data_IF_048851571333
#
_entry.id   IF_048851571333
#
_cell.length_a   1.000
_cell.length_b   1.000
_cell.length_c   1.000
_cell.angle_alpha   90.00
_cell.angle_beta   90.00
_cell.angle_gamma   90.00
#
_symmetry.space_group_name_H-M   'P 1'
#
loop_
_entity.id
_entity.type
_entity.pdbx_description
1 polymer ?
#
# COMPACT_ATOMS: atom_id res chain seq x y z
N UNK A 1 -11.97 11.71 69.71
CA UNK A 1 -12.50 11.56 68.62
C UNK A 1 -13.78 12.17 68.76
N UNK A 2 -14.15 12.90 68.49
CA UNK A 2 -16.02 13.33 67.63
C UNK A 2 -16.73 12.36 66.81
N UNK A 3 -17.21 11.59 67.11
CA UNK A 3 -18.30 10.81 66.21
C UNK A 3 -18.98 11.63 65.23
N UNK A 4 -18.68 12.05 64.16
CA UNK A 4 -19.92 12.46 63.35
C UNK A 4 -20.55 11.55 62.82
N UNK A 5 -22.08 11.43 63.12
CA UNK A 5 -23.32 10.92 62.65
C UNK A 5 -23.52 11.34 61.32
N UNK A 6 -23.19 10.85 60.25
CA UNK A 6 -23.90 11.36 58.85
C UNK A 6 -25.35 10.74 58.51
N UNK A 7 -26.35 11.32 58.29
CA UNK A 7 -27.18 10.92 57.97
C UNK A 7 -27.56 10.82 56.71
N UNK A 8 -28.14 10.07 55.57
CA UNK A 8 -28.16 9.84 54.13
C UNK A 8 -29.57 10.65 53.95
N UNK A 9 -29.74 11.55 53.75
CA UNK A 9 -31.09 12.45 53.04
C UNK A 9 -31.35 11.79 51.51
N UNK A 10 -32.16 11.17 51.76
CA UNK A 10 -32.73 10.98 50.45
C UNK A 10 -33.65 11.84 50.11
N UNK A 11 -33.41 12.53 49.10
CA UNK A 11 -34.65 13.62 48.67
C UNK A 11 -35.46 12.88 47.47
N UNK A 12 -36.61 12.76 47.73
CA UNK A 12 -37.85 11.63 46.63
C UNK A 12 -38.31 13.50 46.38
N UNK A 13 -38.25 13.43 45.01
CA UNK A 13 -39.33 14.33 44.31
C UNK A 13 -40.70 13.53 44.04
N UNK A 14 -41.71 14.65 43.77
CA UNK A 14 -43.08 13.67 43.35
C UNK A 14 -42.54 13.55 41.86
N UNK A 15 -43.02 12.54 41.63
CA UNK A 15 -42.98 11.31 40.58
C UNK A 15 -43.85 10.80 40.50
N UNK A 16 -44.53 11.11 38.62
CA UNK A 16 -45.73 9.88 38.21
C UNK A 16 -45.53 10.22 36.72
N UNK A 17 -45.98 8.88 35.87
CA UNK A 17 -46.18 8.88 34.50
C UNK A 17 -46.87 10.37 33.98
N UNK A 18 -45.91 11.15 32.91
CA UNK A 18 -46.56 11.59 32.35
C UNK A 18 -48.14 12.40 32.14
N UNK A 19 -49.04 10.75 31.65
CA UNK A 19 -50.49 10.86 31.42
C UNK A 19 -50.80 11.62 32.83
N UNK A 20 -50.48 11.10 33.80
CA UNK A 20 -50.82 10.64 34.92
C UNK A 20 -51.16 12.76 35.59
N UNK A 21 -49.23 12.94 35.67
CA UNK A 21 -49.39 14.43 35.71
C UNK A 21 -50.45 15.75 35.22
N UNK A 22 -50.35 15.09 33.62
CA UNK A 22 -51.09 15.70 32.87
C UNK A 22 -52.63 15.77 32.93
N UNK A 23 -53.33 14.65 34.24
CA UNK A 23 -54.54 14.32 34.18
C UNK A 23 -54.88 15.03 35.71
N UNK A 24 -53.93 15.03 36.79
CA UNK A 24 -53.95 15.89 37.95
C UNK A 24 -53.75 17.77 37.90
N UNK A 25 -52.98 17.96 36.80
CA UNK A 25 -52.71 18.62 36.25
C UNK A 25 -52.83 19.93 37.70
N UNK A 26 -51.69 20.01 38.41
CA UNK A 26 -51.84 20.70 39.68
C UNK A 26 -51.11 21.96 39.36
N UNK A 27 -51.12 22.99 40.20
CA UNK A 27 -49.90 23.84 40.40
C UNK A 27 -48.71 23.51 40.86
N UNK A 28 -47.60 23.82 40.60
CA UNK A 28 -46.19 22.86 41.29
C UNK A 28 -45.75 24.18 41.54
N UNK A 29 -45.57 24.02 42.93
CA UNK A 29 -44.47 24.88 43.72
C UNK A 29 -43.54 26.22 43.49
N UNK A 30 -42.74 27.28 43.26
CA UNK A 30 -42.09 27.85 42.86
C UNK A 30 -40.77 27.11 43.20
N UNK A 31 -40.01 26.59 42.27
CA UNK A 31 -38.31 25.91 42.40
C UNK A 31 -38.86 24.58 42.56
N UNK A 32 -39.66 24.01 42.67
CA UNK A 32 -40.01 22.47 43.35
C UNK A 32 -40.01 22.05 41.74
N UNK A 33 -39.26 20.51 41.93
CA UNK A 33 -39.17 19.81 40.78
C UNK A 33 -39.88 18.70 40.59
N UNK A 34 -40.51 18.29 39.83
CA UNK A 34 -41.55 17.13 39.17
C UNK A 34 -41.18 16.60 38.29
N UNK A 35 -41.15 15.03 38.21
CA UNK A 35 -40.70 13.97 36.97
C UNK A 35 -41.53 13.21 36.52
N UNK A 36 -41.33 13.10 35.38
CA UNK A 36 -42.35 12.11 34.44
C UNK A 36 -41.13 10.79 34.37
N UNK A 37 -42.01 9.78 35.04
CA UNK A 37 -41.31 8.37 35.20
C UNK A 37 -41.23 7.55 33.71
N UNK A 38 -42.11 7.75 32.67
CA UNK A 38 -42.15 7.41 31.58
C UNK A 38 -41.42 7.96 30.21
N UNK A 39 -41.46 9.37 30.45
CA UNK A 39 -40.58 10.00 29.33
C UNK A 39 -39.30 10.80 29.90
N UNK A 40 -39.24 10.25 31.05
CA UNK A 40 -38.02 11.02 31.66
C UNK A 40 -37.56 11.82 31.65
N UNK A 41 -38.67 13.21 31.71
CA UNK A 41 -38.63 14.77 31.54
C UNK A 41 -38.96 15.17 32.98
N UNK A 42 -38.74 16.14 32.97
CA UNK A 42 -38.48 17.72 34.32
C UNK A 42 -39.31 18.52 34.02
N UNK A 43 -40.19 18.96 35.14
CA UNK A 43 -40.53 20.56 34.86
C UNK A 43 -40.07 21.13 36.61
N UNK A 44 -39.79 22.67 36.58
CA UNK A 44 -39.80 23.39 37.34
C UNK A 44 -41.08 24.29 37.87
N UNK A 45 -41.91 24.17 38.83
CA UNK A 45 -42.80 24.49 39.07
C UNK A 45 -42.18 26.42 39.64
N UNK A 46 -43.21 27.31 39.01
CA UNK A 46 -42.85 29.13 38.95
C UNK A 46 -43.92 29.28 39.92
N UNK A 47 -44.58 28.58 41.24
CA UNK A 47 -45.51 28.86 42.14
C UNK A 47 -46.99 29.18 41.49
N UNK A 48 -47.57 29.63 40.19
CA UNK A 48 -48.40 29.91 39.40
C UNK A 48 -49.12 29.24 38.30
N UNK A 49 -48.23 28.77 37.36
CA UNK A 49 -48.56 27.79 36.45
C UNK A 49 -49.16 26.05 36.59
N UNK A 50 -49.80 25.89 36.19
CA UNK A 50 -50.69 24.48 36.76
C UNK A 50 -49.31 23.45 35.43
N UNK A 51 -49.14 22.22 35.90
CA UNK A 51 -48.39 21.40 35.81
C UNK A 51 -48.06 21.40 33.83
N UNK A 52 -49.74 21.52 33.04
CA UNK A 52 -49.80 21.52 31.27
C UNK A 52 -48.76 22.53 30.68
N UNK A 53 -48.81 23.46 31.51
CA UNK A 53 -48.23 24.95 31.47
C UNK A 53 -47.51 25.25 31.43
N UNK A 54 -46.68 24.61 31.85
CA UNK A 54 -45.13 24.70 32.76
C UNK A 54 -44.38 24.53 31.93
N UNK A 55 -43.09 25.03 31.42
CA UNK A 55 -42.29 24.83 30.00
C UNK A 55 -41.43 23.35 30.88
N UNK A 56 -41.39 22.52 29.98
CA UNK A 56 -39.94 21.43 30.47
C UNK A 56 -38.76 22.01 30.75
N UNK A 57 -37.78 21.60 31.69
CA UNK A 57 -36.67 22.00 31.73
C UNK A 57 -35.84 21.45 30.94
N UNK A 58 -35.38 22.15 29.88
CA UNK A 58 -34.20 21.96 28.90
C UNK A 58 -33.45 22.46 28.79
N UNK A 59 -32.31 22.31 28.83
CA UNK A 59 -30.68 23.08 28.71
C UNK A 59 -30.53 23.57 27.56
N UNK A 60 -29.45 24.74 27.54
CA UNK A 60 -29.21 25.13 25.95
C UNK A 60 -28.17 24.05 25.12
N UNK A 61 -29.08 23.85 24.12
CA UNK A 61 -28.81 24.30 22.76
C UNK A 61 -27.32 24.30 21.97
N UNK A 62 -26.54 23.53 22.52
CA UNK A 62 -24.79 23.63 21.93
C UNK A 62 -24.97 22.92 20.20
N UNK A 63 -23.93 23.07 19.50
CA UNK A 63 -24.16 23.01 18.07
C UNK A 63 -23.58 21.43 17.45
N UNK A 64 -23.96 21.35 16.79
CA UNK A 64 -23.77 19.97 15.83
C UNK A 64 -23.04 19.83 14.16
N UNK A 65 -22.27 18.63 14.43
CA UNK A 65 -21.67 18.79 12.83
C UNK A 65 -22.99 18.77 11.55
N UNK A 66 -22.91 19.96 10.68
CA UNK A 66 -24.06 19.87 9.47
C UNK A 66 -23.83 19.29 8.15
N UNK A 67 -22.27 19.64 8.28
CA UNK A 67 -21.78 19.22 6.86
C UNK A 67 -20.14 19.05 6.32
N UNK A 68 -19.80 17.57 5.93
CA UNK A 68 -18.49 17.40 5.70
C UNK A 68 -17.81 17.35 4.30
N UNK A 69 -16.68 17.71 4.07
CA UNK A 69 -16.50 18.17 2.38
C UNK A 69 -15.21 17.90 2.69
N UNK A 70 -14.65 17.13 1.33
CA UNK A 70 -13.19 17.02 1.23
C UNK A 70 -13.10 17.63 -0.09
N UNK A 71 -11.95 18.54 -0.08
CA UNK A 71 -11.33 19.49 -0.94
C UNK A 71 -10.47 18.71 -2.30
N UNK A 72 -10.61 19.23 -3.27
CA UNK A 72 -9.94 18.61 -4.79
C UNK A 72 -8.17 18.02 -4.09
N UNK A 73 -7.58 19.18 -3.58
CA UNK A 73 -6.17 18.63 -2.77
C UNK A 73 -6.12 18.22 -1.62
N UNK A 74 -7.07 17.84 -0.94
CA UNK A 74 -7.50 16.84 -0.08
C UNK A 74 -7.52 17.19 0.92
N UNK A 75 -8.11 18.46 1.14
CA UNK A 75 -8.64 18.73 2.84
C UNK A 75 -9.25 19.18 3.23
N UNK A 76 -9.61 18.37 4.64
CA UNK A 76 -10.96 17.70 4.85
C UNK A 76 -11.70 19.11 5.77
N UNK A 77 -12.87 19.55 5.46
CA UNK A 77 -13.45 20.36 6.09
C UNK A 77 -15.09 20.24 6.87
N UNK A 78 -14.93 20.41 7.77
CA UNK A 78 -16.38 19.67 9.08
C UNK A 78 -17.06 21.43 9.31
N UNK A 79 -18.58 21.32 9.72
CA UNK A 79 -19.07 22.30 9.41
C UNK A 79 -19.44 22.06 10.92
N UNK A 80 -19.94 22.81 11.43
CA UNK A 80 -20.48 22.48 13.42
C UNK A 80 -21.18 24.45 13.19
N UNK A 81 -22.94 23.65 13.09
CA UNK A 81 -23.48 25.03 12.75
C UNK A 81 -23.44 25.47 11.49
N UNK A 82 -23.08 26.56 11.18
CA UNK A 82 -22.51 27.45 10.05
C UNK A 82 -21.25 27.88 10.07
N UNK A 83 -20.33 27.14 11.03
CA UNK A 83 -18.77 27.63 11.02
C UNK A 83 -17.83 26.30 10.91
N UNK A 84 -17.22 26.83 9.52
CA UNK A 84 -16.37 26.02 9.19
C UNK A 84 -14.99 25.72 10.05
N UNK A 85 -14.41 24.49 10.08
CA UNK A 85 -13.65 23.99 10.56
C UNK A 85 -12.84 23.47 9.99
N UNK A 86 -11.19 23.37 9.56
CA UNK A 86 -10.59 22.63 8.52
C UNK A 86 -9.50 21.82 9.60
N UNK A 87 -9.37 20.69 8.63
CA UNK A 87 -8.86 19.62 9.78
C UNK A 87 -7.84 18.65 9.04
N UNK A 88 -7.49 19.62 8.37
CA UNK A 88 -5.84 19.55 7.71
C UNK A 88 -6.05 18.46 6.01
N UNK A 89 -4.84 17.93 6.02
CA UNK A 89 -4.60 17.39 4.38
C UNK A 89 -4.70 15.67 4.92
N UNK A 90 -5.96 15.09 4.46
CA UNK A 90 -6.06 13.73 4.84
C UNK A 90 -5.45 12.60 3.18
N UNK A 91 -5.37 13.43 2.41
CA UNK A 91 -4.82 12.69 1.06
C UNK A 91 -3.58 12.20 1.17
N UNK A 92 -3.45 11.19 1.73
CA UNK A 92 -2.13 10.21 1.60
C UNK A 92 -1.17 10.55 -0.14
N UNK A 93 -0.20 10.57 -0.21
CA UNK A 93 0.58 10.02 -1.37
C UNK A 93 0.38 9.12 -1.92
N UNK A 94 -0.31 9.05 -2.98
CA UNK A 94 -0.71 7.86 -3.77
C UNK A 94 0.75 6.81 -3.83
N UNK A 95 0.66 5.69 -3.08
CA UNK A 95 1.33 4.54 -3.54
C UNK A 95 0.79 4.11 -5.19
N UNK A 96 1.83 3.67 -5.50
CA UNK A 96 1.46 2.29 -6.96
C UNK A 96 0.59 1.52 -7.30
N UNK A 97 -0.16 1.46 -5.90
CA UNK A 97 -1.33 0.68 -6.12
C UNK A 97 -2.06 0.51 -4.89
N UNK A 98 -1.92 1.44 -3.98
CA UNK A 98 -3.14 2.03 -2.99
C UNK A 98 -4.08 2.73 -3.38
N UNK A 99 -5.63 2.17 -2.72
CA UNK A 99 -6.63 3.25 -3.05
C UNK A 99 -7.23 4.06 -2.00
N UNK A 100 -6.86 5.08 -2.61
CA UNK A 100 -6.96 6.65 -1.80
C UNK A 100 -8.30 7.13 -1.41
N UNK A 101 -8.84 7.31 -0.71
CA UNK A 101 -10.24 8.28 -0.25
C UNK A 101 -9.76 9.58 -1.60
N UNK A 102 -11.38 9.19 -1.84
CA UNK A 102 -11.06 10.52 -3.20
C UNK A 102 -12.16 11.99 -2.92
N UNK A 103 -13.55 10.96 -1.66
CA UNK A 103 -14.51 12.08 -1.41
C UNK A 103 -14.88 11.53 -0.15
N UNK A 104 -15.46 12.56 0.89
CA UNK A 104 -16.36 11.93 2.26
C UNK A 104 -17.14 13.33 2.09
N UNK A 105 -18.57 12.74 2.09
CA UNK A 105 -19.93 13.35 1.99
C UNK A 105 -20.44 12.86 3.10
N UNK A 106 -21.35 13.44 3.73
CA UNK A 106 -22.20 13.40 5.11
C UNK A 106 -23.56 13.82 4.45
N UNK A 107 -24.83 13.33 4.24
CA UNK A 107 -25.94 13.50 4.32
C UNK A 107 -26.92 12.57 5.31
N UNK A 108 -27.76 14.00 5.79
CA UNK A 108 -28.52 13.15 6.96
C UNK A 108 -27.58 12.26 8.04
N UNK A 109 -27.95 11.21 8.36
CA UNK A 109 -27.68 10.32 9.21
C UNK A 109 -26.39 9.40 8.38
N UNK A 110 -26.40 9.73 7.21
CA UNK A 110 -25.57 8.48 6.34
C UNK A 110 -23.88 9.60 6.00
N UNK A 111 -22.69 8.50 6.32
CA UNK A 111 -21.65 9.37 5.81
C UNK A 111 -20.80 7.93 4.77
N UNK A 112 -20.64 8.25 3.83
CA UNK A 112 -20.12 8.16 2.16
C UNK A 112 -18.68 8.32 2.08
N UNK A 113 -17.73 7.13 1.94
CA UNK A 113 -16.50 7.25 1.96
C UNK A 113 -16.20 6.95 0.68
N UNK A 114 -15.96 7.42 -0.57
CA UNK A 114 -15.55 7.48 -2.00
C UNK A 114 -14.20 6.99 -1.93
N UNK A 115 -13.87 5.72 -2.60
CA UNK A 115 -12.32 5.83 -3.03
C UNK A 115 -12.33 5.52 -4.61
N UNK A 116 -10.63 5.77 -4.81
CA UNK A 116 -9.89 5.90 -5.98
C UNK A 116 -10.15 4.79 -6.79
N UNK A 117 -10.75 3.28 -6.52
CA UNK A 117 -11.07 2.89 -7.35
C UNK A 117 -12.36 2.49 -7.84
N UNK A 118 -13.15 3.55 -7.64
CA UNK A 118 -15.07 4.12 -7.64
C UNK A 118 -15.49 3.03 -6.76
N UNK A 119 -14.93 2.30 -5.64
CA UNK A 119 -15.71 1.57 -4.79
C UNK A 119 -16.40 2.83 -3.30
N UNK A 120 -17.13 2.36 -2.71
CA UNK A 120 -17.54 3.25 -1.45
C UNK A 120 -18.24 2.40 -0.45
N UNK A 121 -17.76 3.09 1.07
CA UNK A 121 -18.31 2.58 2.01
C UNK A 121 -18.91 3.53 2.82
N UNK A 122 -20.53 3.39 2.97
CA UNK A 122 -21.26 3.99 3.89
C UNK A 122 -21.40 3.09 5.09
N UNK A 123 -21.28 4.24 6.60
CA UNK A 123 -21.67 3.95 7.91
C UNK A 123 -22.58 5.09 7.96
N UNK A 124 -23.40 4.04 8.71
CA UNK A 124 -24.60 4.85 9.41
C UNK A 124 -24.15 5.28 11.04
N UNK A 125 -24.20 6.98 11.04
CA UNK A 125 -23.48 7.76 12.00
C UNK A 125 -24.89 8.25 12.28
N UNK A 126 -25.87 7.75 13.34
CA UNK A 126 -27.21 8.39 13.77
C UNK A 126 -26.22 9.62 14.21
N UNK A 127 -27.48 10.55 13.64
CA UNK A 127 -27.41 11.82 14.50
C UNK A 127 -27.34 11.82 15.69
N UNK A 128 -26.35 12.25 16.39
CA UNK A 128 -27.24 11.81 18.31
C UNK A 128 -28.01 12.68 18.58
N UNK A 129 -29.16 12.08 19.10
CA UNK A 129 -29.86 13.21 19.74
C UNK A 129 -29.15 13.56 20.98
N UNK A 130 -28.84 15.05 20.94
CA UNK A 130 -28.31 15.92 21.72
C UNK A 130 -28.12 15.60 23.05
N UNK A 131 -27.36 14.81 23.21
CA UNK A 131 -26.65 14.50 24.87
C UNK A 131 -26.84 16.47 25.87
N UNK A 132 -27.26 16.62 27.14
CA UNK A 132 -27.04 16.91 27.97
C UNK A 132 -25.57 16.68 28.43
N UNK A 133 -25.07 18.00 28.26
CA UNK A 133 -23.36 17.70 29.12
C UNK A 133 -22.37 16.73 28.78
N UNK A 134 -21.57 17.22 27.31
CA UNK A 134 -20.31 16.29 27.02
C UNK A 134 -19.66 17.72 26.47
N UNK A 135 -18.31 17.78 26.62
CA UNK A 135 -17.30 19.00 25.85
C UNK A 135 -16.93 18.37 24.42
N UNK A 136 -17.06 18.92 23.68
CA UNK A 136 -17.34 18.95 22.28
C UNK A 136 -15.94 18.78 21.61
N UNK A 137 -15.90 17.68 20.51
CA UNK A 137 -14.25 18.24 20.20
C UNK A 137 -13.78 19.27 19.59
N UNK A 138 -13.32 20.51 19.40
CA UNK A 138 -12.83 21.67 18.84
C UNK A 138 -12.06 21.05 17.53
N UNK A 139 -11.02 20.17 17.27
CA UNK A 139 -10.54 19.41 16.65
C UNK A 139 -9.96 18.40 16.98
N UNK A 140 -9.58 17.87 15.50
CA UNK A 140 -8.72 16.55 15.39
C UNK A 140 -8.21 16.55 13.92
N UNK A 141 -6.67 16.49 14.34
CA UNK A 141 -5.44 16.15 13.41
C UNK A 141 -4.04 15.42 13.37
N UNK A 142 -3.63 15.02 12.39
CA UNK A 142 -2.24 14.28 12.59
C UNK A 142 -1.20 15.02 12.06
N UNK A 143 -0.62 15.32 12.74
CA UNK A 143 1.19 16.19 12.87
C UNK A 143 1.58 15.46 11.88
N UNK A 144 2.49 16.36 11.50
CA UNK A 144 3.53 15.89 10.55
C UNK A 144 4.44 14.74 10.79
N UNK A 145 4.45 14.56 12.33
CA UNK A 145 5.09 13.18 13.03
C UNK A 145 4.27 12.05 12.75
N UNK A 146 2.75 11.69 12.44
CA UNK A 146 1.69 11.08 12.04
C UNK A 146 1.33 11.01 13.40
N UNK A 147 0.85 11.65 14.41
CA UNK A 147 0.48 11.47 15.72
C UNK A 147 -0.98 11.99 15.23
N UNK A 148 -1.60 11.08 16.04
CA UNK A 148 -3.39 12.15 16.03
C UNK A 148 -3.69 12.61 17.64
N UNK A 149 -3.67 14.01 17.25
CA UNK A 149 -3.91 14.94 18.28
C UNK A 149 -5.56 15.47 18.23
N UNK A 150 -6.69 15.32 19.74
CA UNK A 150 -7.69 15.84 19.52
C UNK A 150 -7.91 16.27 20.60
N UNK A 151 -8.15 17.99 20.54
CA UNK A 151 -8.65 19.20 21.04
C UNK A 151 -9.89 18.80 21.75
N UNK A 152 -10.18 18.90 22.99
CA UNK A 152 -11.68 18.84 23.36
C UNK A 152 -12.01 20.30 24.09
N UNK A 153 -13.12 20.67 24.07
CA UNK A 153 -13.28 22.08 24.38
C UNK A 153 -12.81 22.13 26.05
N UNK A 154 -12.29 23.30 26.46
CA UNK A 154 -11.76 23.25 27.67
C UNK A 154 -10.48 23.07 28.01
N UNK A 155 -10.13 21.75 27.04
CA UNK A 155 -9.11 21.23 27.38
C UNK A 155 -7.62 21.24 26.57
N UNK A 156 -6.90 20.77 27.08
CA UNK A 156 -5.31 20.47 26.28
C UNK A 156 -5.61 19.68 25.44
N UNK A 157 -4.60 20.14 24.25
CA UNK A 157 -4.59 19.27 23.17
C UNK A 157 -4.14 17.84 23.56
N UNK A 158 -4.97 16.39 23.86
CA UNK A 158 -4.24 15.37 23.57
C UNK A 158 -3.50 14.62 22.86
N UNK A 159 -2.73 13.62 22.82
CA UNK A 159 -1.73 12.91 21.70
C UNK A 159 -2.32 11.73 21.98
N UNK A 160 -2.76 11.26 21.09
CA UNK A 160 -3.75 9.68 21.11
C UNK A 160 -2.60 8.59 20.60
N UNK A 161 -1.80 9.05 20.03
CA UNK A 161 -0.38 8.38 19.44
C UNK A 161 -0.49 7.93 17.78
N UNK A 162 0.43 7.89 17.41
CA UNK A 162 0.63 8.01 15.66
C UNK A 162 -0.25 6.99 15.24
N UNK A 163 -1.06 7.29 14.05
CA UNK A 163 -1.70 6.57 13.76
C UNK A 163 -0.96 6.36 12.21
N UNK A 164 0.32 6.90 11.76
CA UNK A 164 0.96 6.52 10.61
C UNK A 164 1.47 4.97 10.75
N UNK A 165 1.44 4.32 9.70
CA UNK A 165 1.56 3.30 9.93
C UNK A 165 3.28 3.40 9.24
N UNK A 166 4.29 2.30 9.75
CA UNK A 166 5.31 2.24 9.72
C UNK A 166 5.70 2.06 8.43
N UNK A 167 6.92 3.13 7.78
CA UNK A 167 7.62 3.26 6.09
C UNK A 167 7.98 1.78 6.01
N UNK A 168 7.39 0.93 4.89
CA UNK A 168 7.87 0.28 4.55
C UNK A 168 8.89 -0.64 3.82
N UNK A 169 9.52 -1.21 4.44
CA UNK A 169 10.89 -1.13 4.13
C UNK A 169 11.04 -1.53 2.56
N UNK A 170 12.02 -1.24 1.68
CA UNK A 170 12.17 -1.23 0.42
C UNK A 170 13.09 -2.99 0.21
N UNK A 171 12.89 -3.45 -0.36
CA UNK A 171 13.11 -4.76 -0.82
C UNK A 171 14.57 -4.46 -1.74
N UNK A 172 15.46 -4.83 -1.03
CA UNK A 172 16.95 -4.99 -2.24
C UNK A 172 17.63 -5.71 -2.99
N UNK A 173 17.97 -5.87 -3.59
CA UNK A 173 18.81 -7.45 -4.23
C UNK A 173 20.38 -7.36 -2.63
N UNK A 174 20.12 -8.29 -1.91
CA UNK A 174 21.20 -8.80 -1.04
C UNK A 174 22.48 -9.66 -1.70
N UNK A 175 21.93 -10.24 -2.33
CA UNK A 175 23.18 -11.30 -3.04
C UNK A 175 22.71 -11.95 -4.58
N UNK A 176 23.39 -11.85 -5.00
CA UNK A 176 23.68 -12.72 -6.56
C UNK A 176 24.66 -13.48 -6.78
N UNK A 177 23.93 -15.34 -7.13
CA UNK A 177 24.58 -16.31 -7.48
C UNK A 177 24.48 -16.77 -8.77
N UNK A 178 25.27 -17.11 -9.65
CA UNK A 178 25.49 -18.18 -10.78
C UNK A 178 25.09 -19.22 -10.28
N UNK A 179 24.20 -20.07 -10.82
CA UNK A 179 23.28 -21.25 -10.56
C UNK A 179 23.66 -22.25 -12.24
N UNK A 180 22.86 -23.37 -12.20
CA UNK A 180 23.42 -24.37 -13.55
C UNK A 180 21.70 -23.71 -13.85
N UNK A 181 20.90 -22.96 -13.30
CA UNK A 181 19.36 -22.70 -14.03
C UNK A 181 19.70 -21.22 -14.94
N UNK A 182 20.71 -20.73 -14.35
CA UNK A 182 20.00 -18.87 -14.47
C UNK A 182 21.00 -18.48 -13.47
N UNK A 183 21.10 -17.05 -13.08
CA UNK A 183 21.09 -16.31 -12.29
C UNK A 183 20.30 -16.04 -11.10
N UNK A 184 20.33 -16.64 -9.72
CA UNK A 184 19.81 -16.50 -8.82
C UNK A 184 20.35 -15.04 -8.16
N UNK A 185 18.91 -14.33 -7.48
CA UNK A 185 19.11 -13.29 -6.73
C UNK A 185 18.70 -13.58 -5.34
N UNK A 186 19.56 -13.23 -4.55
CA UNK A 186 18.41 -13.21 -2.94
C UNK A 186 18.13 -11.51 -2.48
N UNK A 187 17.34 -11.50 -2.26
CA UNK A 187 16.53 -10.55 -1.13
C UNK A 187 16.77 -10.15 -0.34
N UNK A 188 16.66 -9.13 -0.01
CA UNK A 188 16.60 -8.12 2.01
C UNK A 188 15.93 -8.98 2.73
N UNK A 189 14.64 -9.87 2.45
CA UNK A 189 13.71 -10.67 2.85
C UNK A 189 13.99 -12.21 2.67
N UNK A 190 15.09 -12.41 2.19
CA UNK A 190 15.21 -14.16 2.20
C UNK A 190 14.41 -14.74 0.76
N UNK A 191 13.73 -14.03 0.54
CA UNK A 191 13.16 -14.59 -1.01
C UNK A 191 14.14 -14.43 -2.10
N UNK A 192 13.76 -15.76 -2.62
CA UNK A 192 15.08 -16.30 -3.91
C UNK A 192 14.36 -16.00 -5.49
N UNK A 193 14.33 -15.89 -6.16
CA UNK A 193 14.26 -15.94 -7.61
C UNK A 193 15.33 -15.98 -8.53
N UNK A 194 15.20 -17.29 -9.72
CA UNK A 194 16.39 -17.62 -10.00
C UNK A 194 15.47 -16.68 -11.60
N UNK A 195 16.60 -16.12 -12.30
CA UNK A 195 16.54 -15.24 -13.72
C UNK A 195 16.73 -16.76 -14.41
N UNK A 196 16.42 -17.20 -15.70
CA UNK A 196 17.04 -18.59 -16.08
C UNK A 196 18.01 -17.78 -17.26
N UNK A 197 18.55 -19.17 -18.03
CA UNK A 197 19.38 -18.65 -18.86
C UNK A 197 18.41 -18.65 -20.25
N UNK A 198 18.73 -17.11 -21.00
CA UNK A 198 18.15 -17.51 -22.60
C UNK A 198 18.64 -18.85 -23.01
N UNK A 199 17.80 -19.23 -24.55
CA UNK A 199 18.46 -19.79 -25.12
C UNK A 199 19.64 -20.24 -25.28
N UNK A 200 20.59 -20.84 -25.37
CA UNK A 200 22.30 -21.01 -25.97
C UNK A 200 22.31 -20.59 -26.57
N UNK A 201 22.85 -19.54 -27.60
CA UNK A 201 23.63 -19.50 -28.82
C UNK A 201 24.79 -19.96 -28.57
N UNK A 202 24.86 -20.86 -30.37
CA UNK A 202 26.42 -20.70 -30.34
C UNK A 202 27.26 -20.14 -30.24
N UNK A 203 28.49 -20.58 -29.31
CA UNK A 203 29.36 -19.76 -28.89
C UNK A 203 30.36 -19.00 -30.03
N UNK A 204 30.10 -17.95 -30.47
CA UNK A 204 31.62 -17.86 -30.95
C UNK A 204 32.73 -17.26 -30.03
N UNK A 205 33.11 -18.15 -30.00
CA UNK A 205 34.62 -17.87 -29.07
C UNK A 205 35.75 -17.83 -30.09
N UNK A 206 36.44 -16.92 -30.42
CA UNK A 206 37.41 -16.37 -31.16
C UNK A 206 38.76 -16.49 -29.86
N UNK A 207 39.44 -17.11 -29.55
CA UNK A 207 40.13 -17.59 -28.94
C UNK A 207 41.55 -16.68 -29.12
N UNK A 208 41.79 -15.40 -28.38
CA UNK A 208 42.69 -14.65 -28.87
C UNK A 208 43.25 -14.17 -30.74
N UNK A 209 42.00 -13.75 -31.50
CA UNK A 209 43.01 -13.10 -32.20
C UNK A 209 42.93 -11.86 -32.42
N UNK A 210 43.35 -11.11 -32.37
CA UNK A 210 43.97 -8.94 -32.47
C UNK A 210 42.85 -8.90 -33.56
N UNK A 211 41.70 -8.26 -33.55
CA UNK A 211 41.21 -7.90 -34.96
C UNK A 211 41.41 -6.92 -35.41
N UNK A 212 42.40 -6.35 -34.89
CA UNK A 212 43.18 -4.95 -35.82
C UNK A 212 43.70 -6.01 -36.36
N UNK A 213 44.83 -6.77 -37.01
CA UNK A 213 45.34 -7.02 -37.43
C UNK A 213 44.92 -8.00 -39.19
N UNK A 214 43.53 -7.59 -38.76
CA UNK A 214 42.65 -7.86 -39.97
C UNK A 214 41.37 -6.96 -40.48
N UNK A 215 41.01 -6.96 -41.65
CA UNK A 215 40.79 -5.69 -42.70
C UNK A 215 39.19 -5.33 -42.07
N UNK A 216 39.06 -4.14 -41.63
CA UNK A 216 38.62 -3.31 -40.70
C UNK A 216 37.22 -3.29 -41.34
N UNK A 217 35.92 -3.50 -40.36
CA UNK A 217 34.07 -3.40 -41.37
C UNK A 217 34.07 -2.13 -42.42
N UNK A 218 34.65 -1.56 -42.27
CA UNK A 218 34.69 0.11 -43.01
C UNK A 218 35.14 -0.61 -44.51
N UNK A 219 36.40 -1.11 -44.64
CA UNK A 219 36.65 -2.08 -45.82
C UNK A 219 36.29 -2.60 -46.53
N UNK A 220 35.50 -3.53 -45.77
CA UNK A 220 34.44 -4.53 -46.64
C UNK A 220 33.44 -3.83 -47.13
N UNK A 221 33.30 -2.50 -47.30
CA UNK A 221 32.16 -1.68 -47.94
C UNK A 221 32.08 -1.92 -49.52
N UNK A 222 33.13 -2.20 -50.22
CA UNK A 222 33.13 -2.09 -51.36
C UNK A 222 34.09 -3.28 -52.31
N UNK A 223 33.63 -4.84 -51.18
CA UNK A 223 33.81 -6.09 -52.00
C UNK A 223 32.89 -6.69 -52.91
N UNK A 224 33.46 -6.61 -54.69
CA UNK A 224 32.57 -7.09 -55.53
C UNK A 224 32.86 -8.41 -55.59
N UNK A 225 31.76 -9.01 -56.42
CA UNK A 225 32.44 -10.82 -55.96
C UNK A 225 33.22 -11.54 -56.31
N UNK A 226 34.32 -10.75 -57.07
CA UNK A 226 35.13 -11.22 -57.37
C UNK A 226 36.08 -11.24 -55.74
N UNK A 227 36.03 -10.17 -55.11
CA UNK A 227 36.69 -9.89 -53.64
C UNK A 227 36.28 -10.82 -52.77
N UNK A 228 34.50 -11.00 -52.93
CA UNK A 228 34.10 -12.24 -52.14
C UNK A 228 35.09 -13.47 -51.93
N UNK A 229 35.50 -14.16 -53.85
CA UNK A 229 35.56 -15.00 -53.85
C UNK A 229 37.41 -15.64 -52.90
N UNK A 230 37.89 -14.15 -53.44
CA UNK A 230 39.31 -14.05 -53.00
C UNK A 230 39.79 -14.16 -50.87
N UNK A 231 38.57 -13.70 -50.51
CA UNK A 231 38.59 -13.45 -49.19
C UNK A 231 38.13 -14.97 -48.82
N UNK A 232 36.82 -15.63 -49.42
CA UNK A 232 37.07 -16.98 -49.05
C UNK A 232 37.78 -17.84 -49.34
N UNK A 233 38.71 -17.70 -50.30
CA UNK A 233 39.84 -18.94 -50.83
C UNK A 233 41.20 -18.01 -49.62
N UNK A 234 41.04 -16.97 -49.59
CA UNK A 234 42.32 -16.63 -48.02
C UNK A 234 41.91 -17.02 -46.86
N UNK A 235 40.78 -16.82 -46.70
CA UNK A 235 40.14 -17.33 -44.73
C UNK A 235 40.41 -18.78 -45.07
N UNK A 236 40.03 -19.47 -46.36
CA UNK A 236 39.68 -21.21 -46.07
C UNK A 236 38.54 -21.70 -45.87
N UNK A 237 37.76 -20.80 -46.20
CA UNK A 237 36.24 -20.63 -46.07
C UNK A 237 35.68 -21.46 -47.17
N UNK A 238 36.39 -21.41 -48.38
CA UNK A 238 35.91 -22.53 -49.53
C UNK A 238 35.90 -23.56 -49.38
N UNK A 239 34.90 -24.28 -49.55
CA UNK A 239 34.91 -26.18 -49.45
C UNK A 239 35.82 -26.48 -50.38
N UNK A 240 36.84 -27.34 -49.89
CA UNK A 240 37.41 -27.96 -50.71
C UNK A 240 37.47 -28.92 -51.81
N UNK A 241 37.10 -28.32 -53.12
CA UNK A 241 36.80 -28.88 -54.06
C UNK A 241 37.59 -30.22 -54.67
N UNK A 242 37.55 -31.34 -54.82
CA UNK A 242 38.15 -32.36 -55.77
C UNK A 242 37.92 -32.70 -57.00
N UNK A 243 38.80 -32.82 -58.10
CA UNK A 243 38.46 -32.88 -59.41
C UNK A 243 38.08 -34.55 -59.05
N UNK A 244 37.46 -34.78 -59.99
CA UNK A 244 37.58 -36.32 -60.21
C UNK A 244 37.10 -36.60 -61.71
N UNK A 245 37.24 -37.93 -62.20
CA UNK A 245 37.19 -38.61 -63.74
C UNK A 245 35.70 -39.40 -63.49
N UNK A 246 35.24 -39.31 -62.37
CA UNK A 246 33.27 -39.70 -62.25
C UNK A 246 32.51 -39.26 -63.44
N UNK A 247 31.72 -39.98 -63.82
CA UNK A 247 30.62 -39.32 -64.66
C UNK A 247 29.50 -40.52 -64.73
N UNK A 248 28.13 -39.91 -64.31
CA UNK A 248 27.04 -40.73 -63.55
C UNK A 248 25.76 -40.08 -64.19
N UNK A 249 24.91 -40.53 -64.65
CA UNK A 249 23.83 -40.47 -64.54
C UNK A 249 23.20 -39.86 -63.30
N UNK A 250 22.07 -38.80 -63.50
CA UNK A 250 21.11 -38.06 -62.71
C UNK A 250 20.23 -39.59 -61.72
N UNK A 251 20.29 -40.26 -61.78
CA UNK A 251 20.09 -41.64 -61.26
C UNK A 251 20.85 -42.23 -60.11
N UNK A 252 22.08 -42.30 -60.73
CA UNK A 252 22.70 -42.70 -60.19
C UNK A 252 23.75 -41.39 -59.13
N UNK A 253 24.16 -40.26 -59.65
CA UNK A 253 24.30 -39.28 -58.59
C UNK A 253 23.84 -39.10 -57.88
N UNK A 254 21.97 -39.61 -57.70
CA UNK A 254 21.18 -39.57 -56.40
C UNK A 254 21.54 -40.40 -55.53
N UNK A 255 21.87 -41.50 -55.86
CA UNK A 255 21.85 -42.53 -54.96
C UNK A 255 22.92 -42.90 -54.45
N UNK A 256 24.26 -42.14 -55.14
CA UNK A 256 25.30 -41.72 -54.57
C UNK A 256 25.58 -40.47 -53.58
N UNK A 257 24.30 -39.49 -53.91
CA UNK A 257 24.17 -38.43 -52.65
C UNK A 257 23.31 -38.92 -51.68
N UNK A 258 22.62 -40.21 -51.77
CA UNK A 258 21.92 -40.37 -50.18
C UNK A 258 22.72 -40.52 -48.65
N UNK A 259 21.96 -40.01 -48.05
CA UNK A 259 22.94 -39.54 -46.63
C UNK A 259 23.48 -40.80 -46.13
N UNK A 260 24.29 -41.08 -45.44
CA UNK A 260 24.65 -42.38 -45.24
C UNK A 260 25.48 -43.26 -46.57
N UNK A 261 25.43 -42.80 -47.37
CA UNK A 261 26.16 -43.85 -48.99
C UNK A 261 27.94 -43.11 -48.39
N UNK A 262 28.12 -44.33 -48.28
CA UNK A 262 29.99 -44.33 -47.75
C UNK A 262 30.64 -45.21 -49.32
N UNK A 263 31.89 -44.02 -49.89
CA UNK A 263 32.29 -44.78 -50.66
C UNK A 263 34.05 -44.12 -50.64
N UNK A 264 34.57 -45.23 -51.37
CA UNK A 264 36.45 -44.28 -51.45
C UNK A 264 36.15 -43.96 -53.13
N UNK A 265 37.06 -42.60 -53.11
CA UNK A 265 36.61 -41.88 -54.09
C UNK A 265 37.98 -41.18 -54.84
N UNK A 266 38.55 -41.86 -55.64
CA UNK A 266 40.02 -41.03 -56.24
C UNK A 266 39.35 -39.69 -56.97
N UNK A 267 40.84 -39.31 -56.13
CA UNK A 267 40.65 -37.62 -56.99
C UNK A 267 42.03 -37.44 -57.59
N UNK A 268 41.94 -36.49 -58.32
CA UNK A 268 42.53 -36.03 -59.14
C UNK A 268 43.82 -35.18 -58.85
N UNK A 269 43.49 -34.43 -57.50
CA UNK A 269 44.35 -33.97 -56.39
C UNK A 269 44.83 -34.56 -54.76
N UNK A 270 46.08 -34.11 -54.70
CA UNK A 270 46.62 -34.51 -53.25
C UNK A 270 45.96 -34.35 -52.30
N UNK A 271 45.45 -35.57 -51.58
CA UNK A 271 44.17 -35.30 -50.23
C UNK A 271 45.03 -35.03 -49.44
N UNK A 272 46.29 -34.50 -49.13
CA UNK A 272 47.51 -34.28 -47.49
C UNK A 272 46.88 -33.19 -46.78
N UNK A 273 45.87 -32.35 -47.44
CA UNK A 273 45.27 -31.03 -47.02
C UNK A 273 44.05 -31.20 -46.34
N UNK A 274 43.19 -32.65 -46.35
CA UNK A 274 42.51 -32.92 -45.90
C UNK A 274 42.23 -34.03 -44.75
N UNK A 275 41.54 -33.30 -43.55
CA UNK A 275 41.27 -34.27 -41.98
C UNK A 275 40.25 -35.15 -42.33
N UNK A 276 40.18 -35.91 -41.48
CA UNK A 276 39.09 -36.91 -40.98
C UNK A 276 37.47 -35.58 -41.10
N UNK A 277 36.50 -36.03 -40.86
CA UNK A 277 35.58 -34.76 -40.62
C UNK A 277 35.14 -34.26 -41.32
N UNK A 278 36.88 -33.46 -41.96
CA UNK A 278 36.44 -31.93 -43.19
C UNK A 278 34.95 -32.51 -44.43
N UNK A 279 34.34 -31.53 -44.49
CA UNK A 279 33.42 -31.58 -45.90
C UNK A 279 33.83 -30.99 -46.89
N UNK A 280 33.88 -31.82 -47.78
CA UNK A 280 34.42 -31.39 -49.07
C UNK A 280 33.40 -31.76 -50.45
N UNK A 281 33.57 -30.97 -51.28
CA UNK A 281 33.33 -31.05 -52.50
C UNK A 281 33.56 -32.41 -54.01
N UNK A 282 33.28 -33.72 -53.94
CA UNK A 282 33.57 -34.22 -55.54
C UNK A 282 33.03 -33.53 -56.92
N UNK A 283 33.66 -33.34 -57.37
CA UNK A 283 33.14 -32.65 -58.68
C UNK A 283 33.11 -34.09 -59.26
N UNK A 284 31.51 -34.30 -60.04
CA UNK A 284 31.26 -35.62 -61.08
C UNK A 284 30.27 -34.75 -61.53
N UNK A 285 30.80 -35.23 -63.26
CA UNK A 285 30.38 -34.89 -64.62
C UNK A 285 29.11 -35.99 -64.44
N UNK A 286 27.62 -35.00 -64.69
CA UNK A 286 26.19 -35.54 -64.84
C UNK A 286 25.92 -36.18 -66.32
N UNK A 287 26.22 -36.93 -66.71
CA UNK A 287 25.49 -37.54 -68.33
C UNK A 287 24.56 -37.07 -68.67
N UNK A 288 23.31 -36.70 -67.93
CA UNK A 288 22.22 -36.77 -67.95
C UNK A 288 21.75 -35.25 -68.39
N UNK A 289 22.05 -34.40 -67.69
CA UNK A 289 22.50 -32.72 -67.72
C UNK A 289 23.64 -32.11 -68.29
N UNK A 290 24.06 -33.23 -69.14
CA UNK A 290 25.70 -32.80 -69.55
C UNK A 290 26.66 -31.80 -68.83
N UNK A 291 26.15 -31.40 -67.30
CA UNK A 291 27.21 -30.25 -66.47
C UNK A 291 27.69 -30.81 -65.54
N UNK A 292 28.46 -30.16 -64.64
CA UNK A 292 29.06 -30.71 -63.56
C UNK A 292 28.37 -30.92 -62.32
N UNK A 293 28.56 -31.79 -61.32
CA UNK A 293 27.84 -31.45 -60.27
C UNK A 293 28.77 -31.56 -59.03
N UNK A 294 28.85 -31.26 -58.24
CA UNK A 294 29.11 -31.46 -56.92
C UNK A 294 28.88 -32.31 -55.62
N UNK A 295 29.05 -33.52 -55.39
CA UNK A 295 28.71 -34.18 -54.19
C UNK A 295 29.19 -33.49 -52.61
N UNK A 296 28.71 -33.29 -52.21
CA UNK A 296 28.81 -32.92 -50.25
C UNK A 296 29.10 -34.13 -49.58
N UNK A 297 30.40 -35.03 -49.36
CA UNK A 297 31.17 -35.96 -48.30
C UNK A 297 31.70 -35.78 -47.12
N UNK A 298 31.49 -35.71 -45.84
CA UNK A 298 32.41 -35.83 -44.76
C UNK A 298 33.21 -37.16 -45.52
N UNK A 299 34.60 -36.96 -44.80
CA UNK A 299 35.84 -37.61 -44.58
C UNK A 299 35.56 -38.72 -43.92
N UNK A 300 36.03 -39.91 -44.24
CA UNK A 300 36.50 -40.84 -42.74
C UNK A 300 37.75 -41.72 -42.95
N UNK A 301 37.88 -41.48 -44.02
CA UNK A 301 39.22 -41.99 -44.19
C UNK A 301 40.42 -41.12 -45.49
N UNK A 302 41.91 -40.69 -45.24
CA UNK A 302 42.43 -40.25 -46.19
C UNK A 302 43.68 -40.66 -47.05
N UNK A 303 43.47 -41.35 -47.75
CA UNK A 303 44.63 -42.16 -48.82
C UNK A 303 45.22 -41.05 -49.25
N UNK A 304 46.34 -41.34 -50.31
CA UNK A 304 47.37 -40.45 -50.92
C UNK A 304 46.62 -40.13 -52.16
N UNK A 305 45.64 -40.25 -52.94
CA UNK A 305 44.67 -39.81 -54.17
C UNK A 305 43.51 -40.03 -54.00
N UNK A 306 43.60 -40.61 -52.68
CA UNK A 306 41.39 -40.90 -52.63
C UNK A 306 40.96 -40.63 -51.68
N UNK A 307 40.06 -40.28 -50.86
CA UNK A 307 39.25 -40.85 -49.84
C UNK A 307 38.42 -41.38 -49.63
N UNK A 308 38.02 -41.64 -48.53
CA UNK A 308 36.90 -42.41 -47.93
C UNK A 308 36.08 -41.04 -47.52
N UNK A 309 34.73 -41.49 -47.92
CA UNK A 309 34.06 -40.64 -47.02
C UNK A 309 32.73 -40.49 -47.61
N UNK A 310 31.21 -40.45 -46.63
CA UNK A 310 30.08 -40.49 -46.44
C UNK A 310 29.28 -39.15 -46.62
N UNK A 311 28.60 -39.38 -47.87
CA UNK A 311 27.45 -38.31 -48.75
C UNK A 311 26.60 -37.44 -47.16
N UNK A 312 26.60 -36.32 -47.78
CA UNK A 312 25.97 -35.81 -46.62
C UNK A 312 24.34 -35.40 -47.06
N UNK A 313 23.87 -35.92 -48.15
CA UNK A 313 22.91 -35.91 -48.66
C UNK A 313 22.60 -34.66 -49.47
N UNK A 314 23.57 -34.14 -49.77
CA UNK A 314 23.51 -32.69 -50.82
C UNK A 314 24.50 -32.43 -51.71
N UNK A 315 23.69 -32.58 -53.14
CA UNK A 315 24.09 -32.25 -54.30
C UNK A 315 24.07 -31.03 -54.91
N UNK A 316 24.84 -30.40 -55.47
CA UNK A 316 25.34 -29.20 -55.77
C UNK A 316 25.58 -28.87 -56.86
N UNK A 317 24.73 -27.80 -57.97
CA UNK A 317 25.00 -27.72 -59.87
C UNK A 317 26.32 -26.70 -59.48
N UNK A 318 26.83 -25.94 -58.37
CA UNK A 318 28.16 -25.29 -58.95
C UNK A 318 28.70 -25.56 -57.03
N UNK A 319 30.12 -25.52 -57.31
CA UNK A 319 30.50 -25.55 -55.85
C UNK A 319 29.76 -24.46 -54.94
N UNK A 320 29.68 -24.99 -53.56
CA UNK A 320 29.35 -24.08 -52.85
C UNK A 320 29.81 -22.89 -52.02
N UNK A 321 29.20 -21.63 -52.68
CA UNK A 321 29.98 -20.25 -52.26
C UNK A 321 29.04 -20.13 -50.58
N UNK A 322 30.21 -20.45 -50.01
CA UNK A 322 29.99 -20.43 -48.25
C UNK A 322 29.45 -18.64 -48.28
N UNK A 323 28.24 -18.19 -48.66
CA UNK A 323 27.67 -16.93 -48.22
C UNK A 323 28.05 -16.64 -46.91
N UNK A 324 29.12 -15.52 -46.42
CA UNK A 324 29.53 -14.95 -45.37
C UNK A 324 27.96 -14.55 -45.16
N UNK A 325 27.05 -14.49 -43.67
CA UNK A 325 26.16 -14.19 -43.52
C UNK A 325 25.83 -12.81 -43.74
N UNK A 326 25.22 -11.56 -44.05
CA UNK A 326 25.16 -10.57 -44.10
C UNK A 326 25.20 -9.70 -42.68
N UNK A 327 25.17 -8.35 -42.12
CA UNK A 327 25.35 -8.06 -41.12
C UNK A 327 23.73 -8.38 -40.11
N UNK A 328 23.09 -7.85 -41.05
CA UNK A 328 21.68 -8.57 -40.59
C UNK A 328 21.54 -10.07 -40.23
N UNK A 329 21.64 -11.07 -40.92
CA UNK A 329 21.88 -12.16 -41.26
C UNK A 329 22.48 -13.31 -39.47
N UNK A 330 23.54 -12.34 -39.19
CA UNK A 330 24.68 -12.85 -38.25
C UNK A 330 23.90 -11.81 -37.08
N UNK A 331 23.35 -10.40 -37.31
CA UNK A 331 22.38 -10.06 -35.72
C UNK A 331 20.95 -10.74 -35.32
N UNK A 332 20.35 -11.26 -36.53
CA UNK A 332 18.99 -12.42 -36.14
C UNK A 332 19.57 -13.55 -36.09
N UNK A 333 20.67 -14.24 -35.98
CA UNK A 333 21.36 -15.75 -35.85
C UNK A 333 21.69 -15.62 -34.37
N UNK A 334 22.57 -14.79 -33.87
CA UNK A 334 23.58 -14.57 -32.71
C UNK A 334 23.21 -13.60 -31.66
N UNK A 335 22.86 -14.22 -30.39
CA UNK A 335 22.55 -13.83 -29.08
C UNK A 335 24.09 -12.22 -28.96
N UNK A 336 23.60 -11.01 -28.85
CA UNK A 336 24.39 -10.35 -28.38
C UNK A 336 24.85 -10.50 -27.09
N UNK A 337 25.98 -9.68 -27.00
CA UNK A 337 27.04 -9.93 -25.36
C UNK A 337 26.17 -10.09 -24.28
N UNK A 338 25.36 -8.98 -24.19
CA UNK A 338 24.40 -7.85 -23.42
C UNK A 338 23.25 -7.93 -24.23
N UNK A 339 21.92 -8.87 -23.55
CA UNK A 339 20.46 -8.44 -23.68
C UNK A 339 20.18 -7.96 -22.68
N UNK A 340 18.76 -8.15 -23.14
CA UNK A 340 17.85 -7.58 -21.61
C UNK A 340 16.47 -8.86 -22.07
N UNK A 341 16.09 -8.67 -20.38
CA UNK A 341 14.47 -9.43 -20.11
C UNK A 341 13.74 -8.67 -20.51
N UNK A 342 12.60 -9.12 -20.83
CA UNK A 342 11.14 -8.14 -20.56
C UNK A 342 11.04 -8.58 -19.05
N UNK A 343 10.01 -7.92 -18.34
CA UNK A 343 9.50 -8.93 -16.83
C UNK A 343 9.05 -9.57 -17.14
N UNK A 344 8.15 -9.81 -18.32
CA UNK A 344 7.14 -10.90 -18.61
C UNK A 344 7.95 -11.96 -19.03
N UNK A 345 9.52 -12.08 -18.78
CA UNK A 345 10.37 -13.35 -19.43
C UNK A 345 10.67 -13.90 -18.36
N UNK A 346 10.44 -13.37 -16.81
CA UNK A 346 10.26 -13.94 -15.46
C UNK A 346 9.18 -14.66 -14.73
N UNK A 347 9.58 -15.76 -15.45
CA UNK A 347 7.73 -16.59 -14.68
C UNK A 347 7.64 -16.47 -12.88
N UNK A 348 6.72 -16.19 -12.88
CA UNK A 348 6.41 -15.94 -11.34
C UNK A 348 6.72 -14.09 -10.38
N UNK A 349 8.04 -14.03 -11.21
CA UNK A 349 8.04 -12.50 -10.67
C UNK A 349 7.48 -11.45 -10.82
N UNK A 350 6.12 -11.30 -11.79
CA UNK A 350 5.09 -10.30 -11.51
C UNK A 350 4.35 -10.57 -10.03
N UNK A 351 4.34 -11.76 -10.06
CA UNK A 351 3.12 -12.53 -8.79
C UNK A 351 3.90 -12.45 -7.87
N UNK A 352 5.50 -12.61 -7.53
CA UNK A 352 5.91 -12.50 -6.18
C UNK A 352 6.02 -10.88 -5.79
N UNK A 353 5.91 -10.04 -6.57
CA UNK A 353 6.42 -8.50 -6.67
C UNK A 353 4.94 -7.75 -6.19
N UNK A 354 3.53 -8.62 -7.20
CA UNK A 354 2.23 -7.74 -6.62
C UNK A 354 2.04 -8.72 -5.31
N UNK A 355 2.04 -9.42 -4.83
CA UNK A 355 2.06 -10.10 -3.60
C UNK A 355 2.23 -9.42 -2.51
N UNK A 356 3.79 -8.91 -2.66
CA UNK A 356 4.72 -8.43 -1.81
C UNK A 356 3.95 -6.85 -1.80
N UNK A 357 3.71 -6.38 -2.95
CA UNK A 357 3.35 -4.84 -3.07
C UNK A 357 1.52 -4.83 -2.09
N UNK A 358 0.70 -6.10 -2.20
CA UNK A 358 -0.47 -6.18 -1.32
C UNK A 358 -0.26 -7.15 -0.04
N UNK A 359 0.71 -6.54 0.17
CA UNK A 359 1.43 -7.15 1.99
C UNK A 359 0.02 -6.36 2.65
N UNK A 360 -1.28 -6.73 2.92
CA UNK A 360 -1.96 -5.87 3.88
C UNK A 360 -1.39 -6.48 5.14
N UNK A 361 -0.64 -4.99 5.72
CA UNK A 361 -0.39 -5.46 6.82
C UNK A 361 -1.87 -5.12 7.73
N UNK A 362 -2.64 -6.10 8.40
CA UNK A 362 -3.60 -5.38 9.73
C UNK A 362 -2.46 -5.21 11.27
N UNK A 363 -2.78 -3.94 11.74
CA UNK A 363 -2.65 -4.10 12.85
C UNK A 363 -3.24 -4.87 13.81
N UNK A 364 -2.88 -6.25 13.76
CA UNK A 364 -3.44 -7.44 14.98
C UNK A 364 -3.39 -6.72 16.22
N UNK A 365 -3.43 -5.80 17.07
CA UNK A 365 -3.57 -5.61 18.59
C UNK A 365 -4.65 -4.61 18.53
N UNK A 366 -5.79 -4.38 18.49
CA UNK A 366 -6.85 -4.41 19.20
C UNK A 366 -6.93 -5.09 20.28
N UNK A 367 -6.75 -4.38 21.52
CA UNK A 367 -6.72 -5.05 23.06
C UNK A 367 -8.67 -5.71 22.70
N UNK A 368 -7.95 -7.14 23.02
CA UNK A 368 -9.81 -7.63 22.97
C UNK A 368 -10.35 -6.77 23.88
N UNK A 369 -11.92 -7.09 23.04
CA UNK A 369 -12.91 -5.77 23.80
C UNK A 369 -12.92 -5.99 25.22
N UNK A 370 -12.68 -7.52 25.42
CA UNK A 370 -12.74 -8.11 27.18
C UNK A 370 -11.53 -6.92 28.04
N UNK A 371 -10.62 -7.11 27.63
CA UNK A 371 -9.51 -5.88 28.30
C UNK A 371 -10.00 -4.51 27.78
N UNK A 372 -10.50 -4.19 27.02
CA UNK A 372 -10.84 -2.75 26.63
C UNK A 372 -12.29 -2.27 27.29
N UNK A 373 -13.11 -3.49 27.82
CA UNK A 373 -14.16 -3.43 28.69
C UNK A 373 -13.77 -3.36 30.02
N UNK A 374 -12.68 -4.11 30.21
CA UNK A 374 -11.72 -4.02 31.51
C UNK A 374 -11.50 -2.82 32.28
N UNK A 375 -10.54 -1.72 30.91
CA UNK A 375 -10.08 -1.19 31.44
C UNK A 375 -10.94 0.31 31.49
N UNK A 376 -12.44 0.50 30.79
CA UNK A 376 -13.08 1.58 30.86
C UNK A 376 -14.33 1.32 32.52
N UNK A 377 -14.05 1.80 33.19
CA UNK A 377 -14.46 2.32 34.27
C UNK A 377 -16.30 2.37 33.88
N UNK A 378 -17.17 1.34 33.83
CA UNK A 378 -18.82 1.67 33.58
C UNK A 378 -19.16 3.42 34.09
N UNK A 379 -19.93 3.70 33.17
CA UNK A 379 -20.46 5.39 33.32
C UNK A 379 -21.02 5.02 34.81
N UNK A 380 -21.50 3.77 35.39
CA UNK A 380 -22.18 3.93 36.90
C UNK A 380 -21.49 3.89 37.76
N UNK A 381 -20.12 3.42 37.65
CA UNK A 381 -18.69 3.65 38.79
C UNK A 381 -18.08 4.97 38.38
N UNK A 382 -18.25 5.57 37.46
CA UNK A 382 -17.85 6.75 37.11
C UNK A 382 -19.05 8.08 37.63
N UNK A 383 -20.19 7.51 37.88
CA UNK A 383 -21.07 8.10 38.23
C UNK A 383 -21.61 8.13 39.79
N UNK A 384 -20.72 7.01 40.55
CA UNK A 384 -20.85 6.52 41.58
C UNK A 384 -19.58 6.89 42.73
N UNK A 385 -18.86 7.47 41.76
CA UNK A 385 -17.32 7.88 42.34
C UNK A 385 -17.85 9.75 42.40
N UNK A 386 -18.58 10.17 41.11
CA UNK A 386 -18.75 11.74 40.91
C UNK A 386 -19.53 12.03 42.13
N UNK A 387 -20.24 10.64 42.47
CA UNK A 387 -21.39 11.49 43.51
C UNK A 387 -20.64 11.79 45.42
N UNK A 388 -19.43 11.45 45.26
CA UNK A 388 -18.91 11.52 46.42
C UNK A 388 -17.90 13.01 46.15
N UNK A 389 -17.95 13.89 45.47
CA UNK A 389 -17.04 15.06 44.92
C UNK A 389 -18.47 15.94 45.70
N UNK A 390 -17.66 16.37 46.76
CA UNK A 390 -18.64 17.62 47.09
C UNK A 390 -18.57 19.07 45.99
N UNK A 391 -20.22 19.14 45.42
CA UNK A 391 -20.12 20.20 44.04
C UNK A 391 -19.48 21.16 44.36
N UNK A 392 -18.39 21.63 43.32
CA UNK A 392 -17.58 23.08 43.75
C UNK A 392 -18.61 24.20 43.76
N UNK A 393 -20.06 24.68 43.81
CA UNK A 393 -20.72 25.12 44.28
C UNK A 393 -21.33 25.17 45.67
N UNK A 394 -21.25 23.61 46.14
CA UNK A 394 -21.26 23.38 47.75
C UNK A 394 -20.17 23.70 48.15
N UNK A 395 -19.29 23.92 47.94
CA UNK A 395 -17.43 24.24 48.33
C UNK A 395 -17.97 25.82 48.27
N UNK A 396 -17.76 26.58 47.45
CA UNK A 396 -18.00 27.68 47.55
C UNK A 396 -19.07 28.46 48.57
N UNK A 397 -20.74 27.88 48.82
CA UNK A 397 -21.42 28.18 49.54
C UNK A 397 -21.11 28.31 50.53
N UNK A 398 -20.14 27.11 50.94
CA UNK A 398 -19.37 26.86 52.70
C UNK A 398 -18.41 27.83 52.65
N UNK A 399 -17.24 28.04 51.83
CA UNK A 399 -16.70 28.78 51.97
C UNK A 399 -17.06 30.78 51.81
N UNK A 400 -18.23 30.99 51.52
CA UNK A 400 -18.69 32.65 51.45
C UNK A 400 -19.25 32.60 52.59
N UNK A 401 -19.69 31.89 53.06
CA UNK A 401 -20.47 31.64 54.56
C UNK A 401 -19.40 31.47 55.87
N UNK A 402 -18.14 31.14 55.89
CA UNK A 402 -17.15 30.88 57.07
C UNK A 402 -16.91 32.12 57.44
N UNK A 403 -17.48 31.62 59.07
CA UNK A 403 -17.46 33.06 59.78
C UNK A 403 -19.35 33.54 60.75
N UNK A 404 -20.06 33.60 59.75
CA UNK A 404 -21.28 33.75 59.50
C UNK A 404 -22.07 32.45 60.13
N UNK A 405 -23.34 33.33 61.44
CA UNK A 405 -23.82 32.54 61.74
C UNK A 405 -25.59 32.48 61.18
N UNK A 406 -25.81 31.11 60.93
CA UNK A 406 -27.27 30.81 60.21
C UNK A 406 -28.44 30.78 61.34
N UNK A 407 -29.02 31.73 60.92
CA UNK A 407 -30.81 31.69 61.47
C UNK A 407 -31.49 30.21 61.28
N UNK A 408 -31.75 29.36 62.13
CA UNK A 408 -32.24 27.75 61.84
C UNK A 408 -33.89 28.47 61.63
N UNK A 409 -34.57 29.63 61.33
CA UNK A 409 -35.56 29.67 61.10
C UNK A 409 -36.05 30.35 59.90
N UNK A 410 -35.07 30.97 59.62
CA UNK A 410 -35.48 31.88 58.28
C UNK A 410 -33.52 31.24 56.87
N UNK A 411 -33.09 30.26 57.71
CA UNK A 411 -31.90 30.14 56.96
C UNK A 411 -31.03 31.16 56.47
N UNK A 412 -31.46 32.27 56.56
CA UNK A 412 -30.37 32.97 56.34
C UNK A 412 -28.87 33.22 57.24
N UNK A 413 -27.85 33.12 56.57
CA UNK A 413 -26.50 33.73 57.65
C UNK A 413 -26.35 34.86 57.50
N UNK A 414 -25.91 35.46 59.09
CA UNK A 414 -25.62 36.65 59.37
C UNK A 414 -24.19 36.91 59.71
N UNK A 415 -23.68 37.99 59.87
CA UNK A 415 -22.23 38.54 59.62
C UNK A 415 -22.31 38.44 61.09
N UNK A 416 -20.82 38.23 61.77
CA UNK A 416 -20.57 38.56 63.49
C UNK A 416 -19.95 40.19 63.14
N UNK A 417 -20.54 40.71 64.27
CA UNK A 417 -19.52 42.37 64.41
C UNK A 417 -19.19 42.31 65.53
N UNK A 418 -18.06 42.86 66.35
CA UNK A 418 -17.70 43.34 67.85
C UNK A 418 -17.28 44.71 67.60
N UNK A 419 -18.33 45.62 68.54
CA UNK A 419 -17.75 46.82 68.43
C UNK A 419 -17.96 47.54 69.92
N UNK A 420 -16.89 48.26 70.33
CA UNK A 420 -16.84 48.81 71.51
C UNK A 420 -17.98 49.83 71.90
N UNK A 421 -18.12 49.89 72.51
CA UNK A 421 -19.29 50.21 73.58
C UNK A 421 -19.65 51.81 73.03
N UNK A 422 -21.30 51.92 72.97
CA UNK A 422 -21.61 52.89 72.18
C UNK A 422 -21.83 53.20 70.85
N UNK A 423 -21.20 52.49 70.04
CA UNK A 423 -20.41 52.06 68.54
C UNK A 423 -21.62 51.23 67.75
N UNK A 424 -23.33 50.49 68.68
CA UNK A 424 -23.49 50.22 67.39
C UNK A 424 -24.35 50.92 65.88
N UNK A 425 -23.69 49.88 65.04
CA UNK A 425 -24.32 50.70 64.21
C UNK A 425 -26.06 50.86 63.62
N UNK A 426 -26.43 52.09 63.20
CA UNK A 426 -28.07 52.03 62.95
C UNK A 426 -28.20 50.96 62.53
N UNK A 427 -27.96 50.44 61.28
CA UNK A 427 -28.62 49.28 60.47
C UNK A 427 -27.56 47.90 61.29
N UNK A 428 -28.33 47.08 61.67
CA UNK A 428 -27.98 45.58 61.98
C UNK A 428 -28.26 44.58 60.70
N UNK A 429 -29.14 44.76 59.54
CA UNK A 429 -29.99 44.33 59.28
C UNK A 429 -28.92 42.97 58.32
N UNK A 430 -29.11 41.57 58.46
CA UNK A 430 -28.26 40.52 58.51
C UNK A 430 -26.73 40.31 59.40
N UNK A 431 -27.03 41.08 60.69
CA UNK A 431 -25.67 40.92 61.35
C UNK A 431 -26.25 40.66 62.51
N UNK A 432 -24.97 40.24 63.67
CA UNK A 432 -25.13 40.01 65.02
C UNK A 432 -24.25 41.05 65.31
N UNK A 433 -24.36 42.00 66.48
CA UNK A 433 -23.77 42.63 67.06
C UNK A 433 -23.26 42.30 68.02
N UNK A 434 -22.45 42.27 69.25
CA UNK A 434 -21.80 42.55 70.32
C UNK A 434 -20.71 43.17 70.88
N UNK A 435 -21.14 44.20 71.13
CA UNK A 435 -20.57 45.19 72.34
C UNK A 435 -20.03 45.02 73.58
N UNK A 436 -18.27 45.45 73.05
CA UNK A 436 -17.23 45.19 74.16
C UNK A 436 -17.60 45.86 75.28
N UNK A 437 -17.62 45.19 76.72
CA UNK A 437 -18.09 45.79 78.36
C UNK A 437 -17.07 47.15 78.58
#
# INVERSE_FOLDING_TARGET
MTSVETIPIKIVFDRKDASEWQRLNPVIDDGELVVELDTHKLKVGDGKLNYNDLPYYEGPRGESITKVQLSENGDLSVWIGEKETKLGNIKGQKGDKGTSITDITKDGETLTIKLSDDTQKTFNIPNGQKGDRGKSVESARVDEAGHLKLKIEEEQEKDLGNVKGDKGDSITITDQQRVSEGVQLTFSDETKVVIPKGEKGDTGDVNGINLEDYVKKSELKSVDSADVKAINEFLGLSQKVFTSNYSYSDSLLKRYSSPSYSASWYVNEPTSDVSLRDKVLLKIYNTTTRADNYLEVSVTYVGSNYVTATSTGKLLTAPGEVKVLTKEQIAAAYATKEHKHEINDINGLQSALSHKANAQHSHKEYLEQSTADGLYLAKSELQGQLSGYVRLAEIQSQLNNIGKLKDTKTSQFLDVMIVDNGQVPHDTSGMIVFERA
#
